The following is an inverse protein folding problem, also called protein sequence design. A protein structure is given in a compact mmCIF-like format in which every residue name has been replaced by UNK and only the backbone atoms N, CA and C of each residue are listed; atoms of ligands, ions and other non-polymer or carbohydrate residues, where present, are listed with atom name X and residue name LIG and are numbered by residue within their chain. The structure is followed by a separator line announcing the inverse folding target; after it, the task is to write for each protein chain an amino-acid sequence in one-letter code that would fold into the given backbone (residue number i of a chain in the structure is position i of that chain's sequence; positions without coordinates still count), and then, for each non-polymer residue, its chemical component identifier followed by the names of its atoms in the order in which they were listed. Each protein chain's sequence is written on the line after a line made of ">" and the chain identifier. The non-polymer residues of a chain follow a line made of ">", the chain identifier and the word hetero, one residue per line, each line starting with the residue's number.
data_IF_438028608121
#
_entry.id   IF_438028608121
#
_cell.length_a   1.000
_cell.length_b   1.000
_cell.length_c   1.000
_cell.angle_alpha   90.00
_cell.angle_beta   90.00
_cell.angle_gamma   90.00
#
_symmetry.space_group_name_H-M   'P 1'
#
loop_
_entity.id
_entity.type
_entity.pdbx_description
1 polymer ?
#
# COMPACT_ATOMS: atom_id res chain seq x y z
N UNK A 1 22.70 -11.45 24.77
CA UNK A 1 22.24 -9.84 24.71
C UNK A 1 21.55 -9.94 23.96
N UNK A 2 20.79 -8.38 23.91
CA UNK A 2 19.88 -8.23 22.61
C UNK A 2 21.09 -7.15 22.20
N UNK A 3 21.11 -7.33 20.66
CA UNK A 3 21.87 -6.47 19.75
C UNK A 3 21.17 -6.27 18.68
N UNK A 4 21.49 -5.22 17.93
CA UNK A 4 21.01 -5.03 16.68
C UNK A 4 21.64 -5.95 15.49
N UNK A 5 20.89 -6.88 14.51
CA UNK A 5 21.57 -7.16 13.23
C UNK A 5 22.71 -6.44 12.42
N UNK A 6 23.95 -7.01 12.84
CA UNK A 6 24.76 -6.33 11.80
C UNK A 6 24.83 -6.72 10.29
N UNK A 7 24.87 -5.68 9.53
CA UNK A 7 24.40 -5.76 8.23
C UNK A 7 23.05 -5.41 7.96
N UNK A 8 22.37 -5.27 8.90
CA UNK A 8 20.75 -5.17 8.63
C UNK A 8 20.37 -3.78 7.73
N UNK A 9 19.50 -3.60 7.71
CA UNK A 9 18.39 -2.71 6.86
C UNK A 9 18.82 -1.56 8.07
N UNK A 10 19.22 -0.47 7.22
CA UNK A 10 20.02 0.85 7.69
C UNK A 10 19.41 1.96 6.40
N UNK A 11 18.59 2.94 6.91
CA UNK A 11 18.22 3.71 6.10
C UNK A 11 18.35 5.23 7.25
N UNK A 12 18.64 6.20 6.46
CA UNK A 12 18.74 7.78 7.19
C UNK A 12 17.50 8.05 7.51
N UNK A 13 17.20 9.24 8.27
CA UNK A 13 15.75 9.87 8.73
C UNK A 13 15.32 10.19 7.85
N UNK A 14 13.77 10.08 7.94
CA UNK A 14 13.23 10.86 6.44
C UNK A 14 11.39 10.14 7.16
N UNK A 15 10.76 11.05 6.53
CA UNK A 15 9.45 11.05 6.53
C UNK A 15 8.77 9.39 5.63
N UNK A 16 9.81 8.37 5.76
CA UNK A 16 9.72 7.12 5.20
C UNK A 16 8.79 5.96 6.03
N UNK A 17 8.41 5.21 5.37
CA UNK A 17 7.26 3.70 5.96
C UNK A 17 8.52 2.31 5.58
N UNK A 18 8.22 1.71 6.48
CA UNK A 18 9.02 0.48 6.30
C UNK A 18 7.97 -0.72 6.31
N UNK A 19 7.42 -1.85 5.62
CA UNK A 19 6.85 -3.01 6.13
C UNK A 19 7.95 -4.09 5.31
N UNK A 20 7.61 -5.70 6.42
CA UNK A 20 8.57 -6.79 5.70
C UNK A 20 7.79 -7.36 4.62
N UNK A 21 8.02 -7.77 3.84
CA UNK A 21 7.47 -8.70 2.31
C UNK A 21 7.83 -10.15 3.00
N UNK A 22 9.50 -10.03 3.62
CA UNK A 22 9.91 -11.02 3.60
C UNK A 22 10.75 -11.36 4.83
N UNK A 23 11.65 -12.72 5.17
CA UNK A 23 12.66 -12.42 5.83
C UNK A 23 14.07 -11.77 5.35
N UNK A 24 13.86 -11.40 4.15
CA UNK A 24 15.24 -10.82 3.35
C UNK A 24 14.78 -9.10 2.47
N UNK A 25 13.59 -9.27 2.70
CA UNK A 25 12.92 -7.98 1.90
C UNK A 25 12.13 -7.14 2.29
N UNK A 26 12.48 -6.03 2.43
CA UNK A 26 11.53 -4.72 3.13
C UNK A 26 11.19 -3.78 1.93
N UNK A 27 9.78 -3.86 1.88
CA UNK A 27 8.56 -2.55 1.25
C UNK A 27 9.03 -1.09 1.70
N UNK A 28 9.68 -0.18 1.12
CA UNK A 28 9.82 0.59 1.25
C UNK A 28 9.05 1.61 0.78
N UNK A 29 8.48 2.72 1.48
CA UNK A 29 8.25 4.22 0.93
C UNK A 29 8.87 4.97 1.26
N UNK A 30 9.99 5.27 0.00
CA UNK A 30 10.80 6.03 0.38
C UNK A 30 10.52 7.78 -0.33
N UNK A 31 11.46 8.23 0.68
CA UNK A 31 11.16 10.30 1.04
C UNK A 31 12.71 10.54 1.52
N UNK A 32 13.91 9.62 0.61
CA UNK A 32 14.98 10.27 0.85
C UNK A 32 15.51 11.88 0.00
N UNK A 33 15.78 11.03 -0.90
CA UNK A 33 15.52 12.07 -1.61
C UNK A 33 14.67 12.72 -2.82
N UNK A 34 14.98 13.91 -2.88
CA UNK A 34 14.14 15.03 -3.73
C UNK A 34 12.68 14.66 -4.67
N UNK A 35 13.30 13.73 -5.17
CA UNK A 35 12.75 12.97 -6.68
C UNK A 35 11.53 11.68 -5.93
N UNK A 36 12.18 11.75 -4.86
CA UNK A 36 11.02 10.40 -4.21
C UNK A 36 10.37 11.14 -3.00
N UNK A 37 10.11 12.47 -2.96
CA UNK A 37 9.01 13.05 -2.15
C UNK A 37 8.33 13.66 -3.18
N UNK A 38 6.63 13.77 -2.10
CA UNK A 38 5.76 14.75 -2.64
C UNK A 38 6.33 15.96 -2.28
N UNK A 39 5.01 16.80 -2.73
CA UNK A 39 4.93 18.42 -2.24
C UNK A 39 5.01 18.77 -1.11
N UNK A 40 4.74 17.66 -0.04
CA UNK A 40 4.35 17.79 1.54
C UNK A 40 5.49 17.11 1.90
N UNK A 41 6.47 16.39 1.30
CA UNK A 41 7.88 15.85 1.88
C UNK A 41 7.35 14.37 2.37
N UNK A 42 6.48 13.53 2.14
CA UNK A 42 5.92 12.30 1.90
C UNK A 42 6.40 11.71 1.19
N UNK A 43 6.27 9.93 1.68
CA UNK A 43 7.07 9.08 -0.11
C UNK A 43 5.98 9.08 -0.79
N UNK A 44 6.81 9.33 -1.90
CA UNK A 44 6.66 9.22 -3.55
C UNK A 44 6.57 8.30 -4.25
N UNK A 45 7.39 7.58 -3.26
CA UNK A 45 7.96 5.92 -4.66
C UNK A 45 7.98 4.54 -2.96
N UNK A 46 7.38 3.50 -3.62
CA UNK A 46 7.91 2.31 -2.77
C UNK A 46 8.43 1.78 -3.76
N UNK A 47 9.31 1.30 -2.48
CA UNK A 47 10.35 0.39 -3.40
C UNK A 47 10.26 -0.99 -2.51
N UNK A 48 10.98 -2.04 -3.22
CA UNK A 48 11.48 -3.29 -2.25
C UNK A 48 13.05 -3.12 -2.30
N UNK A 49 13.83 -3.33 -1.43
CA UNK A 49 14.75 -3.32 -0.77
C UNK A 49 15.31 -4.92 0.17
N UNK A 50 16.18 -5.21 -0.47
CA UNK A 50 16.74 -6.63 -0.62
C UNK A 50 18.25 -6.68 0.61
N UNK A 51 18.22 -7.78 1.00
CA UNK A 51 18.71 -7.66 2.58
C UNK A 51 20.76 -7.71 1.57
N UNK A 52 21.38 -7.15 1.92
CA UNK A 52 22.56 -7.03 2.10
C UNK A 52 23.22 -6.29 0.43
N UNK A 53 21.92 -5.32 0.12
CA UNK A 53 21.88 -4.96 -1.15
C UNK A 53 21.97 -3.51 -0.53
N UNK A 54 22.51 -2.20 -0.84
CA UNK A 54 22.09 -0.72 -0.89
C UNK A 54 20.97 -0.06 -1.09
N UNK A 55 20.06 0.99 -0.08
CA UNK A 55 19.12 1.25 -0.23
C UNK A 55 18.46 1.93 -1.73
N UNK A 56 19.96 2.50 -1.90
CA UNK A 56 19.69 3.10 -3.79
C UNK A 56 19.65 2.69 -4.36
N UNK A 57 20.19 1.14 -4.45
CA UNK A 57 19.84 0.17 -5.43
C UNK A 57 18.49 -0.97 -5.10
N UNK A 58 17.44 -0.17 -4.58
CA UNK A 58 16.14 -0.85 -4.02
C UNK A 58 15.26 -0.75 -4.76
N UNK A 59 14.72 -1.57 -5.60
CA UNK A 59 13.78 -1.95 -6.98
C UNK A 59 12.34 -0.79 -7.13
N UNK A 60 12.11 0.00 -7.26
CA UNK A 60 10.77 0.86 -7.04
C UNK A 60 9.68 0.15 -7.76
N UNK A 61 8.49 0.00 -7.25
CA UNK A 61 7.42 -0.97 -7.41
C UNK A 61 5.96 -0.35 -7.58
N UNK A 62 6.04 1.13 -7.27
CA UNK A 62 4.91 1.77 -7.21
C UNK A 62 5.33 3.45 -6.70
N UNK A 63 4.68 4.79 -7.42
CA UNK A 63 4.53 5.92 -7.58
C UNK A 63 3.68 6.64 -8.12
N UNK A 64 3.17 7.82 -7.26
CA UNK A 64 2.53 8.67 -7.17
C UNK A 64 3.46 9.84 -7.76
N UNK A 65 2.09 10.56 -7.89
CA UNK A 65 2.52 12.01 -8.53
C UNK A 65 3.24 13.05 -7.40
N UNK A 66 3.82 14.42 -7.64
CA UNK A 66 3.94 15.04 -6.88
C UNK A 66 3.34 15.83 -6.24
N UNK A 67 2.27 15.72 -6.70
CA UNK A 67 1.04 16.37 -6.15
C UNK A 67 0.32 15.96 -5.03
N UNK A 68 0.45 14.26 -4.92
CA UNK A 68 -0.33 13.75 -3.95
C UNK A 68 0.40 13.81 -3.02
N UNK A 69 -0.44 13.74 -1.92
CA UNK A 69 -0.27 13.71 -0.31
C UNK A 69 0.89 12.23 -0.03
N UNK A 70 0.49 11.61 -0.51
CA UNK A 70 1.69 10.23 -0.39
C UNK A 70 1.45 9.07 -1.20
N UNK A 71 2.43 8.01 -1.31
CA UNK A 71 2.47 6.85 -1.37
C UNK A 71 2.85 5.77 -0.33
N UNK A 72 2.31 4.55 -0.45
CA UNK A 72 2.82 3.89 0.98
C UNK A 72 2.40 2.24 0.17
N UNK A 73 2.75 1.18 0.63
CA UNK A 73 3.03 0.19 0.39
C UNK A 73 2.56 -0.93 2.28
N UNK A 74 1.59 -1.89 2.16
CA UNK A 74 1.99 -2.89 2.90
C UNK A 74 1.96 -4.03 2.62
N UNK A 75 2.04 -5.01 3.46
CA UNK A 75 1.63 -6.48 3.20
C UNK A 75 0.36 -6.45 4.36
N UNK A 76 -0.33 -7.03 3.93
CA UNK A 76 -1.62 -7.81 4.79
C UNK A 76 -1.72 -9.37 4.37
N UNK A 77 -2.31 -9.39 5.64
CA UNK A 77 -2.44 -11.16 5.63
C UNK A 77 -4.17 -11.46 5.39
N UNK A 78 -4.29 -12.36 5.31
CA UNK A 78 -6.01 -13.40 5.27
C UNK A 78 -5.25 -14.68 5.18
N UNK A 79 -5.63 -14.77 6.79
CA UNK A 79 -5.05 -16.34 7.27
C UNK A 79 -3.57 -16.38 6.76
N UNK A 80 -3.50 -17.48 6.12
CA UNK A 80 -1.45 -18.11 5.56
C UNK A 80 -1.53 -16.69 4.02
N UNK A 81 -2.36 -16.28 3.50
CA UNK A 81 -2.18 -15.34 2.30
C UNK A 81 -1.89 -14.24 2.93
N UNK A 82 -0.70 -13.71 1.75
CA UNK A 82 0.04 -13.05 2.12
C UNK A 82 -0.72 -12.06 0.65
N UNK A 83 -0.98 -10.43 0.99
CA UNK A 83 -1.02 -9.79 -0.43
C UNK A 83 -0.22 -8.10 -0.15
N UNK A 84 0.44 -8.12 -1.48
CA UNK A 84 0.88 -6.94 -1.27
C UNK A 84 0.32 -5.45 -1.50
N UNK A 85 -0.42 -4.42 -0.44
CA UNK A 85 -0.87 -3.54 -1.41
C UNK A 85 -0.18 -2.28 -1.42
N UNK A 86 -0.82 -1.53 -2.19
CA UNK A 86 -0.26 -0.43 -2.34
C UNK A 86 -0.86 1.00 -2.20
N UNK A 87 -1.11 2.16 -1.99
CA UNK A 87 -1.71 3.51 -1.71
C UNK A 87 -1.37 4.82 -2.31
N UNK A 88 -2.18 5.06 -3.00
CA UNK A 88 -1.78 6.16 -3.67
C UNK A 88 -2.87 7.24 -2.59
N UNK A 89 -2.17 8.12 -1.32
CA UNK A 89 -2.90 9.28 -0.68
C UNK A 89 -3.33 10.43 -1.57
N UNK A 90 -4.50 11.13 -2.31
CA UNK A 90 -4.22 11.77 -3.07
C UNK A 90 -4.62 13.42 -2.18
N UNK A 91 -5.00 12.94 -1.24
CA UNK A 91 -5.50 14.12 0.05
C UNK A 91 -5.67 13.31 1.30
N UNK A 92 -5.90 14.30 2.77
CA UNK A 92 -6.30 13.94 3.48
C UNK A 92 -7.80 12.93 4.03
N UNK A 93 -8.77 13.26 2.81
CA UNK A 93 -10.00 12.68 2.55
C UNK A 93 -9.85 11.30 1.73
N UNK A 94 -8.82 11.41 0.40
CA UNK A 94 -9.37 10.43 -0.70
C UNK A 94 -7.75 9.80 -0.79
N UNK A 95 -7.67 8.80 -1.37
CA UNK A 95 -7.00 8.02 -1.27
C UNK A 95 -7.79 6.58 -2.49
N UNK A 96 -6.13 5.81 -3.57
CA UNK A 96 -6.75 4.39 -4.27
C UNK A 96 -5.82 3.37 -3.63
N UNK A 97 -6.72 2.46 -3.68
CA UNK A 97 -5.48 0.90 -3.30
C UNK A 97 -5.53 0.50 -4.30
N UNK A 98 -4.34 -0.15 -4.24
CA UNK A 98 -3.80 -1.22 -5.50
C UNK A 98 -3.16 -2.29 -4.83
N UNK A 99 -3.70 -3.67 -5.50
CA UNK A 99 -3.24 -4.78 -5.66
C UNK A 99 -1.88 -5.36 -6.43
N UNK A 100 -0.90 -5.26 -5.78
CA UNK A 100 0.72 -6.05 -6.46
C UNK A 100 0.41 -7.49 -6.89
N UNK A 101 0.05 -7.74 -8.27
CA UNK A 101 0.07 -9.25 -8.73
C UNK A 101 1.41 -9.87 -8.75
N UNK A 102 1.56 -10.88 -8.73
CA UNK A 102 2.82 -11.79 -9.02
C UNK A 102 3.12 -11.81 -10.20
N UNK A 103 2.63 -11.27 -11.19
CA UNK A 103 3.11 -10.47 -12.78
C UNK A 103 3.80 -9.18 -12.35
N UNK A 104 3.92 -8.28 -11.36
CA UNK A 104 4.19 -7.25 -10.85
C UNK A 104 3.65 -6.11 -11.57
N UNK A 105 2.24 -6.39 -12.14
CA UNK A 105 1.38 -5.64 -11.71
C UNK A 105 0.51 -4.56 -10.80
N UNK A 106 0.26 -3.69 -10.88
CA UNK A 106 -0.40 -2.82 -9.78
C UNK A 106 -1.60 -2.80 -10.42
N UNK A 107 -2.72 -3.62 -9.63
CA UNK A 107 -4.49 -3.58 -10.23
C UNK A 107 -4.70 -2.74 -8.86
N UNK A 108 -5.49 -1.72 -9.90
CA UNK A 108 -6.33 -0.85 -9.06
C UNK A 108 -7.69 -1.42 -8.34
N UNK A 109 -7.43 -1.50 -6.91
CA UNK A 109 -9.06 -1.98 -6.42
C UNK A 109 -10.14 -0.93 -6.67
N UNK A 110 -10.96 -1.40 -6.80
CA UNK A 110 -12.58 -0.38 -7.66
C UNK A 110 -13.32 0.18 -6.48
N UNK A 111 -12.46 0.92 -5.44
CA UNK A 111 -13.24 1.34 -4.23
C UNK A 111 -13.13 2.78 -4.75
N UNK A 112 -14.23 3.48 -4.02
CA UNK A 112 -14.16 5.10 -4.23
C UNK A 112 -13.33 5.51 -3.31
N UNK A 113 -12.78 6.97 -3.79
CA UNK A 113 -12.09 7.35 -3.54
C UNK A 113 -11.48 7.71 -1.70
N UNK A 114 -13.14 8.42 -1.04
CA UNK A 114 -13.16 8.14 0.03
C UNK A 114 -12.93 7.04 0.95
N UNK A 115 -12.73 5.96 0.71
CA UNK A 115 -12.75 4.67 1.45
C UNK A 115 -12.08 4.57 2.72
N UNK A 116 -13.01 3.90 3.71
CA UNK A 116 -12.45 4.02 5.22
C UNK A 116 -12.28 2.64 5.75
N UNK A 117 -11.45 1.75 6.61
CA UNK A 117 -11.93 1.08 7.23
C UNK A 117 -11.23 -0.10 6.38
N UNK A 118 -10.43 -0.59 5.69
CA UNK A 118 -9.84 -1.66 5.12
C UNK A 118 -9.45 -2.55 5.41
N UNK A 119 -9.78 -3.78 5.10
CA UNK A 119 -9.43 -5.21 5.84
C UNK A 119 -9.34 -6.00 4.79
N UNK A 120 -8.71 -7.37 4.85
CA UNK A 120 -8.84 -8.34 4.60
C UNK A 120 -9.08 -9.48 5.23
N UNK A 121 -10.50 -10.42 5.07
CA UNK A 121 -10.13 -10.87 6.06
C UNK A 121 -11.61 -12.36 5.26
N UNK A 122 -10.96 -13.28 5.21
CA UNK A 122 -11.66 -14.93 4.96
C UNK A 122 -11.81 -14.61 3.49
N UNK A 123 -10.82 -14.36 2.86
CA UNK A 123 -11.45 -14.17 1.00
C UNK A 123 -12.03 -12.99 0.86
N UNK A 124 -12.78 -11.61 1.43
CA UNK A 124 -12.95 -10.56 1.43
C UNK A 124 -12.21 -9.75 1.88
N UNK A 125 -12.59 -8.70 1.00
CA UNK A 125 -12.21 -7.20 1.04
C UNK A 125 -13.15 -6.36 1.53
N UNK A 126 -13.35 -6.18 3.03
CA UNK A 126 -13.93 -5.41 3.68
C UNK A 126 -13.86 -3.95 4.11
N UNK A 127 -14.31 -2.82 3.69
CA UNK A 127 -14.33 -1.41 3.42
C UNK A 127 -15.48 -0.40 4.39
N UNK A 128 -15.39 0.57 4.84
CA UNK A 128 -16.03 1.54 5.15
C UNK A 128 -16.29 2.90 3.36
N UNK A 129 -17.20 3.54 3.42
CA UNK A 129 -16.96 4.76 3.01
C UNK A 129 -17.96 6.10 3.24
N UNK A 130 -17.39 6.76 3.28
CA UNK A 130 -17.81 8.20 3.85
C UNK A 130 -19.21 8.78 2.89
N UNK A 131 -19.28 8.73 1.76
CA UNK A 131 -19.92 9.14 0.70
C UNK A 131 -21.03 8.26 0.86
N UNK A 132 -21.91 8.35 -0.24
CA UNK A 132 -22.70 7.23 -0.90
C UNK A 132 -22.16 6.79 -1.93
N UNK A 133 -21.84 5.80 -2.00
CA UNK A 133 -21.27 4.78 -3.28
C UNK A 133 -21.89 3.80 -4.12
N UNK A 134 -22.27 3.67 -5.33
CA UNK A 134 -22.91 2.86 -5.79
C UNK A 134 -21.43 1.95 -6.67
N UNK A 135 -22.17 0.80 -5.94
CA UNK A 135 -20.59 -0.39 -6.14
C UNK A 135 -21.03 -0.83 -8.30
N UNK A 136 -19.94 -1.49 -8.84
CA UNK A 136 -20.17 -1.79 -9.79
C UNK A 136 -21.33 -2.81 -10.53
N UNK A 137 -21.72 -3.59 -9.29
CA UNK A 137 -22.80 -4.08 -9.10
C UNK A 137 -24.36 -3.36 -8.83
N UNK A 138 -24.33 -2.54 -8.75
CA UNK A 138 -26.02 -1.76 -8.42
C UNK A 138 -25.79 -1.27 -7.46
N UNK A 139 -25.23 -1.98 -6.14
CA UNK A 139 -25.10 -2.05 -4.56
C UNK A 139 -24.67 -0.48 -4.37
N UNK A 140 -25.89 0.16 -3.61
CA UNK A 140 -26.12 1.34 -3.38
C UNK A 140 -25.36 1.23 -1.18
N UNK A 141 -24.02 1.72 -1.39
CA UNK A 141 -23.44 1.99 -0.11
C UNK A 141 -23.50 3.10 0.24
N UNK A 142 -24.21 3.24 1.85
CA UNK A 142 -24.15 4.74 2.71
C UNK A 142 -23.41 4.75 3.42
N UNK A 143 -23.03 5.70 3.86
CA UNK A 143 -22.04 6.38 5.08
C UNK A 143 -22.43 5.39 6.16
N UNK A 144 -21.24 5.82 6.34
CA UNK A 144 -21.11 4.86 8.04
C UNK A 144 -21.18 3.58 8.17
N UNK A 145 -21.95 3.00 6.58
CA UNK A 145 -21.88 1.30 6.75
C UNK A 145 -20.58 0.50 5.96
N UNK A 146 -20.52 -0.46 6.80
CA UNK A 146 -19.38 -1.65 6.51
C UNK A 146 -19.75 -2.39 5.18
N UNK A 147 -19.11 -2.75 4.06
CA UNK A 147 -19.35 -3.69 2.92
C UNK A 147 -18.13 -4.34 2.88
N UNK A 148 -18.25 -5.53 1.67
CA UNK A 148 -17.35 -6.31 1.55
C UNK A 148 -17.40 -6.84 0.20
N UNK A 149 -16.76 -7.18 -0.40
CA UNK A 149 -16.48 -7.61 -1.76
C UNK A 149 -15.51 -9.07 -1.73
N UNK A 150 -16.02 -10.32 -2.68
CA UNK A 150 -15.02 -11.12 -3.20
C UNK A 150 -13.97 -10.94 -3.52
N UNK A 151 -12.66 -10.43 -2.52
CA UNK A 151 -11.23 -10.08 -2.97
C UNK A 151 -10.74 -11.48 -3.93
N UNK A 152 -10.97 -12.39 -3.43
CA UNK A 152 -10.31 -13.63 -3.85
C UNK A 152 -11.04 -13.88 -5.09
N UNK A 153 -11.76 -13.72 -5.69
CA UNK A 153 -12.76 -13.57 -6.99
C UNK A 153 -12.56 -12.49 -7.33
N UNK A 154 -11.98 -11.44 -7.40
CA UNK A 154 -11.50 -10.26 -7.95
C UNK A 154 -10.45 -10.56 -8.46
N UNK A 155 -9.39 -11.17 -7.43
CA UNK A 155 -7.82 -11.27 -7.96
C UNK A 155 -7.98 -12.23 -9.36
N UNK A 156 -8.76 -12.96 -9.40
CA UNK A 156 -8.77 -13.92 -10.93
C UNK A 156 -9.30 -13.85 -12.26
N UNK A 157 -10.05 -12.53 -11.69
CA UNK A 157 -10.70 -11.48 -13.19
C UNK A 157 -9.54 -10.61 -14.16
#
# INVERSE_FOLDING_TARGET
>A
AKSFVEGGFRAPASKSGFYWLDKDTVIVSAAFEEDEKTQSGYPRVVKLWQRGSRLEDATPIFEAHKQDLAAGGSLEFDGDKRHLLLTRTLDFFASHSFLRLPSGENRRIPLPDDVTDTVLFRDQFVFGVRSPWTAPDGTLCKPDGLYSLDFARWIET
#
